data_IF_703250315150
#
_entry.id   IF_703250315150
#
_cell.length_a   1.000
_cell.length_b   1.000
_cell.length_c   1.000
_cell.angle_alpha   90.00
_cell.angle_beta   90.00
_cell.angle_gamma   90.00
#
_symmetry.space_group_name_H-M   'P 1'
#
loop_
_entity.id
_entity.type
_entity.pdbx_description
1 polymer ?
#
# COMPACT_ATOMS: atom_id res chain seq x y z
N UNK A 1 15.89 4.91 -13.29
CA UNK A 1 15.39 4.84 -11.53
C UNK A 1 16.56 5.02 -11.02
N UNK A 2 16.53 6.24 -10.58
CA UNK A 2 17.76 6.93 -10.07
C UNK A 2 18.12 7.63 -8.99
N UNK A 3 16.95 7.44 -8.09
CA UNK A 3 17.53 8.18 -6.82
C UNK A 3 18.45 7.75 -5.78
N UNK A 4 19.11 6.60 -6.39
CA UNK A 4 19.51 5.96 -4.96
C UNK A 4 20.97 5.10 -5.82
N UNK A 5 20.74 5.12 -6.95
CA UNK A 5 22.22 4.44 -7.94
C UNK A 5 22.21 2.64 -7.81
N UNK A 6 21.07 2.28 -7.43
CA UNK A 6 20.99 0.83 -7.28
C UNK A 6 19.69 0.44 -8.33
N UNK A 7 20.68 -0.56 -9.29
CA UNK A 7 20.08 -1.32 -10.10
C UNK A 7 19.27 -2.36 -9.99
N UNK A 8 17.95 -1.97 -9.50
CA UNK A 8 17.02 -3.07 -9.60
C UNK A 8 16.03 -3.23 -10.40
N UNK A 9 16.05 -4.79 -10.73
CA UNK A 9 14.97 -4.76 -11.82
C UNK A 9 13.65 -4.81 -11.28
N UNK A 10 12.86 -4.20 -12.26
CA UNK A 10 11.33 -4.16 -11.62
C UNK A 10 10.79 -5.32 -10.93
N UNK A 11 10.45 -6.63 -11.48
CA UNK A 11 10.10 -7.32 -10.27
C UNK A 11 10.59 -7.80 -9.08
N UNK A 12 11.92 -7.39 -8.57
CA UNK A 12 11.90 -7.42 -7.43
C UNK A 12 11.52 -6.14 -6.33
N UNK A 13 11.13 -5.54 -7.05
CA UNK A 13 10.71 -3.95 -6.31
C UNK A 13 8.94 -5.23 -5.98
N UNK A 14 7.90 -5.87 -6.59
CA UNK A 14 7.00 -6.25 -6.58
C UNK A 14 7.59 -7.59 -5.50
N UNK A 15 8.49 -8.19 -5.47
CA UNK A 15 8.69 -9.53 -4.77
C UNK A 15 8.90 -8.94 -3.17
N UNK A 16 9.28 -7.75 -3.03
CA UNK A 16 9.43 -6.98 -1.73
C UNK A 16 8.13 -6.67 -1.14
N UNK A 17 7.12 -5.84 -1.69
CA UNK A 17 6.25 -5.77 -1.80
C UNK A 17 5.52 -6.64 -1.02
N UNK A 18 5.45 -7.75 -1.99
CA UNK A 18 4.62 -9.22 -1.38
C UNK A 18 5.62 -10.13 -0.16
N UNK A 19 6.64 -9.76 -0.41
CA UNK A 19 7.54 -10.77 0.85
C UNK A 19 6.67 -9.54 2.33
N UNK A 20 7.22 -8.25 2.08
CA UNK A 20 7.10 -7.49 3.56
C UNK A 20 5.64 -6.59 3.60
N UNK A 21 4.70 -6.33 2.53
CA UNK A 21 3.53 -6.03 2.97
C UNK A 21 2.68 -6.42 3.77
N UNK A 22 2.65 -8.11 4.40
CA UNK A 22 1.99 -8.79 5.02
C UNK A 22 2.96 -7.92 6.49
N UNK A 23 3.94 -8.40 6.33
CA UNK A 23 4.66 -7.79 7.87
C UNK A 23 4.42 -6.48 8.53
N UNK A 24 3.93 -5.70 7.45
CA UNK A 24 4.11 -4.31 8.00
C UNK A 24 2.83 -4.11 8.18
N UNK A 25 1.45 -4.92 7.20
CA UNK A 25 0.10 -4.75 7.57
C UNK A 25 -0.18 -5.01 9.34
N UNK A 26 0.82 -6.64 9.73
CA UNK A 26 0.72 -6.90 11.02
C UNK A 26 0.92 -6.02 12.07
N UNK A 27 2.18 -5.19 11.98
CA UNK A 27 2.59 -3.88 12.23
C UNK A 27 1.41 -3.04 12.66
N UNK A 28 1.03 -2.41 11.62
CA UNK A 28 0.26 -1.56 11.78
C UNK A 28 -1.16 -1.82 12.19
N UNK A 29 -1.62 -3.16 12.24
CA UNK A 29 -2.99 -3.38 12.97
C UNK A 29 -2.83 -3.56 14.32
N UNK A 30 -1.50 -3.87 14.96
CA UNK A 30 -1.32 -3.97 16.06
C UNK A 30 -1.06 -2.72 16.26
N UNK A 31 -0.62 -1.67 15.88
CA UNK A 31 -0.49 -0.45 16.46
C UNK A 31 -1.86 0.33 16.28
N UNK A 32 -2.61 -0.06 15.48
CA UNK A 32 -3.65 0.50 14.63
C UNK A 32 -5.08 0.78 16.42
N UNK A 33 -5.19 1.89 16.45
CA UNK A 33 -6.38 2.00 17.68
C UNK A 33 -7.59 1.77 16.90
N UNK A 34 -8.16 1.19 17.83
CA UNK A 34 -9.90 0.77 17.50
C UNK A 34 -10.60 2.22 17.13
N UNK A 35 -11.10 1.97 15.70
CA UNK A 35 -11.99 2.87 15.32
C UNK A 35 -13.28 3.09 15.78
N UNK A 36 -13.30 4.07 16.19
CA UNK A 36 -14.91 4.15 17.13
C UNK A 36 -16.13 4.25 15.59
N UNK A 37 -16.79 4.13 16.31
CA UNK A 37 -18.34 4.08 15.45
C UNK A 37 -18.01 5.06 14.12
N UNK A 38 -17.96 6.29 14.29
CA UNK A 38 -17.93 6.52 12.85
C UNK A 38 -16.41 7.34 12.61
N UNK A 39 -15.77 6.91 10.93
CA UNK A 39 -14.96 6.89 9.84
C UNK A 39 -14.75 8.30 9.46
N UNK A 40 -14.04 8.45 9.31
CA UNK A 40 -14.08 9.56 7.45
C UNK A 40 -12.87 8.89 6.85
N UNK A 41 -13.47 8.93 5.86
CA UNK A 41 -12.84 8.05 4.63
C UNK A 41 -12.62 9.08 3.52
N UNK A 42 -11.33 10.33 3.19
CA UNK A 42 -11.54 10.82 1.94
C UNK A 42 -11.72 10.03 0.64
N UNK A 43 -12.85 10.06 -0.21
CA UNK A 43 -12.58 9.45 -1.51
C UNK A 43 -11.76 9.85 -2.34
N UNK A 44 -11.14 8.51 -2.67
CA UNK A 44 -9.92 8.28 -3.33
C UNK A 44 -10.41 7.86 -4.47
N UNK A 45 -10.10 8.77 -6.05
CA UNK A 45 -10.17 7.72 -7.15
C UNK A 45 -9.08 7.09 -7.74
N UNK A 46 -9.61 6.12 -7.76
CA UNK A 46 -8.69 5.00 -8.30
C UNK A 46 -8.47 4.28 -9.27
N UNK A 47 -7.62 4.08 -10.16
CA UNK A 47 -8.21 3.41 -11.62
C UNK A 47 -7.23 2.68 -11.74
N UNK A 48 -7.88 1.48 -11.53
CA UNK A 48 -7.28 -0.04 -11.41
C UNK A 48 -7.49 -0.67 -12.76
N UNK A 49 -6.44 -0.97 -13.35
CA UNK A 49 -6.88 -1.78 -14.71
C UNK A 49 -7.64 -1.33 -15.98
N UNK A 50 -7.47 0.31 -15.99
CA UNK A 50 -8.20 0.86 -16.76
C UNK A 50 -9.43 1.30 -16.17
N UNK A 51 -10.19 0.67 -15.25
CA UNK A 51 -11.24 1.31 -15.00
C UNK A 51 -11.28 2.30 -13.29
N UNK A 52 -12.12 3.13 -13.51
CA UNK A 52 -12.13 3.48 -12.03
C UNK A 52 -12.81 3.35 -11.27
N UNK A 53 -12.32 3.14 -9.74
CA UNK A 53 -13.31 2.50 -8.95
C UNK A 53 -13.12 3.59 -7.79
N UNK A 54 -14.12 3.78 -7.16
CA UNK A 54 -14.85 4.63 -6.05
C UNK A 54 -14.31 4.03 -4.56
N UNK A 55 -13.87 4.47 -3.59
CA UNK A 55 -13.77 3.72 -2.32
C UNK A 55 -14.20 5.33 -1.60
#
# INVERSE_FOLDING_TARGET
>A
MEERGVDVDHSTLNRWVVKYAPLLEKQFRARKRAIGASWRLDETYVKVKGCWKYH
#
